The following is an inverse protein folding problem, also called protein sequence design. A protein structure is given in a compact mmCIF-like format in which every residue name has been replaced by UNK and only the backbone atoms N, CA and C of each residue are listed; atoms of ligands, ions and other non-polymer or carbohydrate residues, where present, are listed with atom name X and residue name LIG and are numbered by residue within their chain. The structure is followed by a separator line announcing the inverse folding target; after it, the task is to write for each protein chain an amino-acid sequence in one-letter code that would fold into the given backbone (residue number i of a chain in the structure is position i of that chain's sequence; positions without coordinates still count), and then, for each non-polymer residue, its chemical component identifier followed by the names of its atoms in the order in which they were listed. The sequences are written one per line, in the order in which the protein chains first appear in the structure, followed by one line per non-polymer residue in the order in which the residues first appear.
data_IF_249377987435
#
_entry.id   IF_249377987435
#
_cell.length_a   1.000
_cell.length_b   1.000
_cell.length_c   1.000
_cell.angle_alpha   90.00
_cell.angle_beta   90.00
_cell.angle_gamma   90.00
#
_symmetry.space_group_name_H-M   'P 1'
#
loop_
_entity.id
_entity.type
_entity.pdbx_description
1 polymer ?
#
# COMPACT_ATOMS: atom_id res chain seq x y z
N UNK A 1 -11.41 26.51 27.23
CA UNK A 1 -10.40 25.45 27.69
C UNK A 1 -9.43 25.24 26.19
N UNK A 2 -8.37 25.39 26.30
CA UNK A 2 -7.52 25.38 25.27
C UNK A 2 -6.55 23.68 26.08
N UNK A 3 -6.38 22.47 25.18
CA UNK A 3 -5.83 21.62 25.28
C UNK A 3 -4.81 21.35 24.56
N UNK A 4 -3.46 20.44 24.59
CA UNK A 4 -2.71 20.24 23.97
C UNK A 4 -3.08 18.55 23.55
N UNK A 5 -3.57 18.25 22.21
CA UNK A 5 -3.87 16.33 21.78
C UNK A 5 -2.63 16.16 20.82
N UNK A 6 -1.70 15.11 20.88
CA UNK A 6 -1.24 14.35 20.21
C UNK A 6 -2.36 13.38 19.41
N UNK A 7 -2.20 12.96 18.29
CA UNK A 7 -3.04 11.90 17.54
C UNK A 7 -2.53 11.86 16.20
N UNK A 8 -4.00 11.34 15.41
CA UNK A 8 -3.89 11.27 14.16
C UNK A 8 -4.56 12.59 13.75
N UNK A 9 -3.91 12.90 12.48
CA UNK A 9 -4.58 13.98 11.69
C UNK A 9 -5.32 13.78 10.99
N UNK A 10 -6.62 13.71 11.10
CA UNK A 10 -7.96 13.31 9.55
C UNK A 10 -7.65 15.03 8.95
N UNK A 11 -8.19 14.14 7.61
CA UNK A 11 -8.16 15.59 6.60
C UNK A 11 -6.92 16.09 5.97
N UNK A 12 -5.78 16.29 6.74
CA UNK A 12 -4.50 17.07 6.06
C UNK A 12 -4.44 17.11 5.08
N UNK A 13 -4.25 18.27 4.43
CA UNK A 13 -4.40 18.39 3.18
C UNK A 13 -2.37 18.39 2.43
N UNK A 14 -2.63 18.15 1.18
CA UNK A 14 -1.06 17.96 0.77
C UNK A 14 -0.38 19.24 0.73
N UNK A 15 -1.11 20.54 1.05
CA UNK A 15 -0.54 22.06 1.12
C UNK A 15 -0.39 22.24 2.64
N UNK A 16 -1.05 21.70 3.74
CA UNK A 16 -1.02 21.64 4.56
C UNK A 16 0.94 21.18 5.32
N UNK A 17 0.74 19.66 4.82
CA UNK A 17 2.15 19.00 4.37
C UNK A 17 3.05 19.48 4.28
N UNK A 18 3.18 20.88 3.01
CA UNK A 18 4.28 20.99 2.34
C UNK A 18 4.74 22.36 3.15
N UNK A 19 3.97 23.08 3.82
CA UNK A 19 3.57 23.98 4.85
C UNK A 19 4.93 23.29 6.35
N UNK A 20 4.58 22.26 6.53
CA UNK A 20 5.31 21.30 7.20
C UNK A 20 6.51 20.87 7.19
N UNK A 21 6.70 20.22 5.84
CA UNK A 21 7.69 19.76 5.41
C UNK A 21 8.43 20.47 4.00
N UNK A 22 8.62 22.07 4.22
CA UNK A 22 8.81 23.15 2.98
C UNK A 22 9.68 22.03 2.00
N UNK A 23 10.88 21.60 2.10
CA UNK A 23 11.69 20.93 1.48
C UNK A 23 11.00 19.80 0.23
N UNK A 24 9.71 18.99 0.77
CA UNK A 24 8.82 18.39 -0.27
C UNK A 24 8.10 18.99 -1.43
N UNK A 25 8.31 20.37 -1.20
CA UNK A 25 7.15 21.47 -2.04
C UNK A 25 7.75 20.55 -3.60
N UNK A 26 9.52 20.66 -3.53
CA UNK A 26 10.50 20.26 -4.97
C UNK A 26 10.21 19.75 -5.48
N UNK A 27 9.42 18.59 -4.34
CA UNK A 27 9.89 17.31 -4.88
C UNK A 27 8.08 17.25 -5.46
N UNK A 28 7.30 17.51 -4.56
CA UNK A 28 6.00 17.35 -5.55
C UNK A 28 5.98 18.15 -7.29
N UNK A 29 6.91 19.25 -6.77
CA UNK A 29 6.36 19.74 -8.33
C UNK A 29 7.10 18.97 -9.57
N UNK A 30 8.34 18.25 -9.07
CA UNK A 30 9.09 17.83 -9.90
C UNK A 30 8.04 16.27 -10.30
N UNK A 31 7.93 15.49 -9.65
CA UNK A 31 6.80 14.61 -9.36
C UNK A 31 5.95 14.67 -10.30
N UNK A 32 4.98 15.67 -10.25
CA UNK A 32 3.65 16.09 -11.19
C UNK A 32 4.08 15.92 -12.55
N UNK A 33 5.82 16.57 -12.91
CA UNK A 33 6.48 16.71 -14.06
C UNK A 33 6.37 15.51 -14.99
N UNK A 34 6.40 14.13 -13.55
CA UNK A 34 6.40 12.46 -14.12
C UNK A 34 5.07 12.23 -13.87
N UNK A 35 4.47 13.19 -13.83
CA UNK A 35 2.55 12.71 -14.32
C UNK A 35 2.26 11.81 -13.09
N UNK A 36 2.72 11.72 -11.65
CA UNK A 36 3.22 11.55 -10.38
C UNK A 36 2.14 12.24 -9.44
N UNK A 37 0.46 11.49 -9.01
CA UNK A 37 0.53 12.35 -8.45
C UNK A 37 0.54 11.99 -7.08
N UNK A 38 0.31 13.02 -5.92
CA UNK A 38 0.80 13.22 -4.57
C UNK A 38 -0.11 13.22 -4.35
N UNK A 39 -0.66 12.42 -2.82
CA UNK A 39 -1.67 12.42 -2.14
C UNK A 39 -1.70 11.68 -0.32
N UNK A 40 -1.95 12.75 0.31
CA UNK A 40 -1.83 12.87 1.65
C UNK A 40 -2.53 11.38 2.29
N UNK A 41 -1.76 10.43 3.11
CA UNK A 41 -2.07 9.11 3.75
C UNK A 41 -2.59 9.47 5.19
N UNK A 42 -1.63 9.30 5.93
CA UNK A 42 -1.70 9.43 7.46
C UNK A 42 -0.96 10.31 7.48
N UNK A 43 -1.39 11.22 8.87
CA UNK A 43 -0.28 12.11 9.83
C UNK A 43 -0.72 11.97 10.99
N UNK A 44 0.24 12.24 11.31
CA UNK A 44 0.48 12.22 13.25
C UNK A 44 0.90 13.38 13.57
N UNK A 45 0.24 14.25 14.79
CA UNK A 45 1.11 15.22 14.91
C UNK A 45 0.43 16.09 16.25
N UNK A 46 0.54 17.25 16.41
CA UNK A 46 0.24 18.04 18.21
C UNK A 46 -0.34 18.74 17.50
N UNK A 47 -1.70 18.80 17.86
CA UNK A 47 -2.83 19.98 18.00
C UNK A 47 -2.92 20.56 19.14
N UNK A 48 -3.50 21.73 18.80
CA UNK A 48 -4.06 22.66 20.00
C UNK A 48 -5.70 22.68 19.73
N UNK A 49 -6.28 22.51 21.03
CA UNK A 49 -8.00 22.65 20.14
C UNK A 49 -8.53 23.30 21.43
N UNK A 50 -9.27 24.37 20.94
CA UNK A 50 -9.70 25.42 21.70
C UNK A 50 -11.45 25.14 22.04
N UNK A 51 -11.57 24.79 23.03
CA UNK A 51 -12.73 23.92 23.14
C UNK A 51 -13.65 25.02 24.03
N UNK A 52 -14.75 25.52 23.42
CA UNK A 52 -15.73 26.35 23.62
C UNK A 52 -16.78 26.07 25.04
N UNK A 53 -16.32 25.99 26.40
CA UNK A 53 -17.12 25.30 26.95
C UNK A 53 -18.15 25.20 27.87
N UNK A 54 -18.73 26.95 26.87
CA UNK A 54 -19.91 27.61 27.03
C UNK A 54 -21.01 26.69 26.04
N UNK A 55 -20.52 26.10 25.40
CA UNK A 55 -21.39 25.47 24.47
C UNK A 55 -20.75 24.00 23.79
N UNK A 56 -20.49 23.83 25.18
CA UNK A 56 -20.06 21.88 25.32
C UNK A 56 -21.10 21.15 25.50
N UNK A 57 -21.50 20.00 24.69
CA UNK A 57 -22.24 18.94 25.23
C UNK A 57 -22.07 17.80 26.13
N UNK A 58 -21.91 17.87 26.76
CA UNK A 58 -21.20 16.52 27.86
C UNK A 58 -22.44 15.27 27.31
N UNK A 59 -21.93 14.00 27.18
CA UNK A 59 -22.10 12.41 27.36
C UNK A 59 -21.94 12.22 28.69
N UNK A 60 -22.57 11.77 29.35
CA UNK A 60 -22.20 11.35 30.88
C UNK A 60 -22.71 9.97 30.86
N UNK A 61 -21.93 8.90 30.64
CA UNK A 61 -22.28 7.27 30.74
C UNK A 61 -21.84 6.97 32.10
N UNK A 62 -22.68 6.19 33.00
CA UNK A 62 -22.49 5.89 34.28
C UNK A 62 -22.09 4.45 34.40
N UNK A 63 -20.84 4.22 34.61
CA UNK A 63 -19.93 3.10 34.32
C UNK A 63 -19.81 2.19 35.47
N UNK A 64 -20.47 1.11 36.07
CA UNK A 64 -20.60 0.39 37.17
C UNK A 64 -19.69 -0.54 36.86
N UNK A 65 -19.09 -1.40 37.83
CA UNK A 65 -17.99 -2.60 37.45
C UNK A 65 -18.72 -3.99 37.72
N UNK A 66 -18.40 -5.00 36.93
CA UNK A 66 -19.18 -6.29 36.54
C UNK A 66 -18.80 -6.56 37.69
N UNK A 67 -19.83 -7.56 38.14
CA UNK A 67 -19.98 -8.47 39.53
C UNK A 67 -18.76 -9.24 40.35
N UNK A 68 -17.74 -9.06 38.93
CA UNK A 68 -16.28 -9.94 39.26
C UNK A 68 -15.38 -9.57 39.40
N UNK A 69 -15.79 -8.03 39.44
CA UNK A 69 -14.40 -6.78 39.65
C UNK A 69 -14.22 -5.88 40.90
N UNK A 70 -13.67 -5.13 41.57
CA UNK A 70 -13.59 -4.68 42.85
C UNK A 70 -13.12 -3.49 42.25
N UNK A 71 -13.59 -2.49 41.35
CA UNK A 71 -13.63 -1.09 41.78
C UNK A 71 -14.64 -0.21 41.63
N UNK A 72 -14.54 1.39 41.81
CA UNK A 72 -15.83 2.09 42.39
C UNK A 72 -16.24 2.87 41.03
N UNK A 73 -17.94 2.17 41.19
CA UNK A 73 -18.47 3.18 39.61
C UNK A 73 -17.47 5.00 39.18
N UNK A 74 -17.55 4.63 38.42
CA UNK A 74 -16.81 6.44 38.06
C UNK A 74 -17.97 6.79 36.88
N UNK A 75 -18.21 7.93 36.54
CA UNK A 75 -18.60 8.84 35.25
C UNK A 75 -17.79 8.73 34.03
N UNK A 76 -17.65 8.36 33.00
CA UNK A 76 -17.19 8.89 32.06
C UNK A 76 -17.47 9.58 31.36
N UNK A 77 -17.12 11.01 30.83
CA UNK A 77 -17.35 12.20 30.46
C UNK A 77 -16.89 12.23 29.14
N UNK A 78 -17.76 12.14 27.77
CA UNK A 78 -17.32 12.61 26.79
C UNK A 78 -17.79 13.52 26.25
N UNK A 79 -16.90 14.65 25.79
CA UNK A 79 -16.93 15.86 24.31
C UNK A 79 -17.22 15.24 23.10
N UNK A 80 -18.40 15.11 22.68
CA UNK A 80 -17.92 15.37 20.89
C UNK A 80 -17.74 16.92 20.28
N UNK A 81 -16.77 16.81 19.95
CA UNK A 81 -15.87 17.66 19.52
C UNK A 81 -16.51 18.77 18.16
N UNK A 82 -17.52 17.88 17.35
CA UNK A 82 -17.80 18.21 16.00
C UNK A 82 -18.42 19.45 15.85
N UNK A 83 -18.57 20.32 16.81
CA UNK A 83 -19.71 21.78 17.08
C UNK A 83 -18.65 22.53 17.78
N UNK A 84 -17.62 22.27 18.38
CA UNK A 84 -17.33 23.32 19.19
C UNK A 84 -15.78 23.29 19.59
N UNK A 85 -14.67 23.13 18.71
CA UNK A 85 -13.47 23.55 18.78
C UNK A 85 -12.78 23.87 17.61
N UNK A 86 -12.02 24.84 17.93
CA UNK A 86 -11.01 25.71 16.71
C UNK A 86 -9.82 24.79 16.88
N UNK A 87 -9.25 23.73 16.16
CA UNK A 87 -8.06 22.78 16.10
C UNK A 87 -7.00 23.64 15.20
N UNK A 88 -5.87 23.94 15.71
CA UNK A 88 -4.51 24.12 15.28
C UNK A 88 -3.29 23.43 15.61
N UNK A 89 -3.13 22.90 14.42
CA UNK A 89 -2.03 21.61 13.96
C UNK A 89 -0.38 22.39 14.63
N UNK A 90 -0.09 22.38 15.76
CA UNK A 90 1.36 22.89 15.75
C UNK A 90 2.54 22.25 15.45
N UNK A 91 2.46 20.92 15.07
CA UNK A 91 3.49 19.93 14.33
C UNK A 91 2.98 19.16 13.92
N UNK A 92 3.28 18.32 12.68
CA UNK A 92 3.17 17.08 12.18
C UNK A 92 4.56 16.08 12.48
N UNK A 93 4.09 15.27 13.43
CA UNK A 93 5.87 14.47 13.75
C UNK A 93 5.83 13.45 12.68
N UNK A 94 4.78 12.97 12.13
CA UNK A 94 4.73 11.41 11.00
C UNK A 94 3.92 11.93 9.66
N UNK A 95 4.18 11.83 8.84
CA UNK A 95 3.80 11.80 7.58
C UNK A 95 4.01 11.08 6.66
N UNK A 96 2.87 10.47 5.86
CA UNK A 96 2.95 9.68 4.93
C UNK A 96 1.97 10.12 3.56
N UNK A 97 2.62 10.01 2.52
CA UNK A 97 2.25 10.57 0.85
C UNK A 97 1.95 9.08 0.03
N UNK A 98 1.30 9.04 -0.31
CA UNK A 98 1.12 7.95 -1.13
C UNK A 98 1.14 8.64 -2.93
N UNK A 99 1.64 8.01 -4.06
CA UNK A 99 2.43 8.34 -5.28
C UNK A 99 1.25 7.82 -5.88
N UNK A 100 0.53 8.08 -6.91
CA UNK A 100 0.04 7.74 -7.99
C UNK A 100 0.03 8.07 -9.09
N UNK A 101 -0.23 6.90 -10.30
CA UNK A 101 0.34 7.21 -11.63
C UNK A 101 -1.06 6.03 -12.63
N UNK A 102 -1.26 6.90 -13.31
CA UNK A 102 -2.42 6.90 -14.27
C UNK A 102 -3.68 5.50 -13.20
N UNK A 103 -3.93 6.19 -12.09
CA UNK A 103 -4.98 5.89 -10.83
C UNK A 103 -4.66 4.38 -10.21
N UNK A 104 -3.28 3.82 -10.21
CA UNK A 104 -2.17 3.21 -9.66
C UNK A 104 -1.53 3.68 -8.85
N UNK A 105 -1.94 3.08 -7.64
CA UNK A 105 -0.58 3.30 -6.38
C UNK A 105 0.79 2.86 -6.53
N UNK A 106 1.74 3.69 -6.66
CA UNK A 106 3.39 3.52 -7.12
C UNK A 106 3.83 2.71 -5.64
N UNK A 107 3.74 4.11 -5.02
CA UNK A 107 4.47 4.22 -3.61
C UNK A 107 3.74 4.81 -2.32
N UNK A 108 3.89 4.28 -1.33
CA UNK A 108 4.32 4.76 -0.32
C UNK A 108 5.67 5.35 0.58
N UNK A 109 5.85 6.90 0.53
CA UNK A 109 6.53 7.30 1.33
C UNK A 109 6.36 8.19 2.43
N UNK A 110 6.84 8.03 3.16
CA UNK A 110 7.17 8.49 4.92
C UNK A 110 7.87 10.02 4.82
N UNK A 111 7.77 11.22 5.06
CA UNK A 111 8.32 12.24 4.94
C UNK A 111 9.17 12.17 6.01
N UNK A 112 8.71 12.09 7.30
CA UNK A 112 9.41 12.28 8.14
C UNK A 112 10.90 11.24 8.15
N UNK A 113 10.56 10.01 8.02
CA UNK A 113 11.83 9.46 7.54
C UNK A 113 12.74 9.46 6.40
N UNK A 114 12.24 9.98 5.45
CA UNK A 114 12.84 10.06 4.25
C UNK A 114 12.58 8.68 3.50
N UNK A 115 11.44 7.66 3.76
CA UNK A 115 11.85 5.94 3.19
C UNK A 115 10.85 6.30 2.44
N UNK A 116 11.14 5.12 1.57
CA UNK A 116 9.77 4.60 0.87
C UNK A 116 9.48 3.43 1.29
N UNK A 117 8.23 3.42 2.41
CA UNK A 117 7.72 2.07 2.77
C UNK A 117 7.34 0.98 2.29
N UNK A 118 6.61 1.62 0.76
CA UNK A 118 6.05 0.17 0.14
C UNK A 118 6.35 0.75 -1.43
N UNK A 119 6.41 -0.31 -2.77
CA UNK A 119 6.11 0.22 -3.40
C UNK A 119 5.06 -1.30 -3.57
N UNK A 120 4.62 -1.15 -5.03
CA UNK A 120 3.49 -1.95 -5.72
C UNK A 120 3.77 -3.21 -6.68
N UNK A 121 3.51 -4.07 -6.17
CA UNK A 121 4.39 -5.12 -6.46
C UNK A 121 3.30 -5.55 -7.59
N UNK A 122 3.96 -5.48 -9.03
CA UNK A 122 2.99 -5.51 -9.74
C UNK A 122 2.63 -7.00 -10.48
N UNK A 123 3.26 -8.04 -9.62
CA UNK A 123 3.41 -9.17 -9.52
C UNK A 123 2.53 -9.99 -8.69
N UNK A 124 1.98 -9.28 -7.60
CA UNK A 124 1.15 -10.12 -6.32
C UNK A 124 -0.36 -9.59 -6.85
N UNK A 125 -0.63 -8.64 -7.02
CA UNK A 125 -2.44 -8.04 -7.21
C UNK A 125 -2.92 -9.04 -8.29
N UNK A 126 -3.43 -10.52 -7.63
CA UNK A 126 -4.64 -10.92 -8.20
C UNK A 126 -5.71 -10.12 -8.13
N UNK A 127 -5.77 -9.51 -7.56
CA UNK A 127 -7.41 -8.35 -7.47
C UNK A 127 -7.02 -7.41 -9.23
N UNK A 128 -8.22 -7.60 -9.79
CA UNK A 128 -8.07 -6.70 -11.28
C UNK A 128 -8.44 -5.25 -10.39
N UNK A 129 -7.31 -5.16 -10.14
CA UNK A 129 -7.54 -3.30 -9.11
C UNK A 129 -7.94 -2.52 -10.37
N UNK A 130 -8.43 -1.50 -10.07
CA UNK A 130 -8.78 -0.49 -11.04
C UNK A 130 -7.02 0.37 -11.77
N UNK A 131 -7.33 -0.35 -13.25
CA UNK A 131 -5.44 -0.08 -13.47
C UNK A 131 -5.04 -0.85 -13.46
N UNK A 132 -4.16 -1.59 -15.02
CA UNK A 132 -3.11 -2.25 -14.42
C UNK A 132 -1.39 -1.98 -15.11
N UNK A 133 -0.73 -2.33 -13.87
CA UNK A 133 0.50 -2.28 -14.23
C UNK A 133 1.49 -2.91 -15.23
N UNK A 134 1.60 -2.74 -16.87
CA UNK A 134 2.08 -3.55 -17.56
C UNK A 134 3.38 -3.79 -17.25
N UNK A 135 3.85 -4.42 -17.82
CA UNK A 135 5.90 -4.96 -17.70
C UNK A 135 5.85 -3.94 -19.12
N UNK A 136 6.29 -3.00 -19.25
CA UNK A 136 6.40 -1.88 -20.36
C UNK A 136 6.69 -0.84 -19.21
N UNK A 137 5.66 -0.42 -18.32
CA UNK A 137 5.42 0.69 -17.67
C UNK A 137 6.46 0.53 -16.14
N UNK A 138 6.94 -1.03 -16.18
CA UNK A 138 8.30 -0.96 -14.83
C UNK A 138 9.10 -0.30 -14.61
N UNK A 139 9.72 0.51 -16.26
CA UNK A 139 10.54 1.62 -15.98
C UNK A 139 10.64 2.63 -15.72
N UNK A 140 9.02 3.06 -16.04
CA UNK A 140 8.63 4.16 -15.28
C UNK A 140 9.04 3.87 -13.15
N UNK A 141 8.54 3.09 -12.91
CA UNK A 141 8.60 2.86 -11.44
C UNK A 141 9.99 2.95 -11.22
N UNK A 142 11.28 2.12 -11.35
CA UNK A 142 12.58 2.43 -11.76
C UNK A 142 13.02 4.10 -11.83
N UNK A 143 12.71 4.51 -12.84
CA UNK A 143 12.63 5.87 -12.52
C UNK A 143 12.21 6.96 -11.73
N UNK A 144 11.15 6.56 -11.01
CA UNK A 144 10.83 6.84 -9.99
C UNK A 144 11.47 7.36 -8.69
N UNK A 145 11.59 5.55 -8.29
CA UNK A 145 12.65 5.36 -7.43
C UNK A 145 13.39 5.36 -7.12
N UNK A 146 14.52 5.37 -8.23
CA UNK A 146 15.99 6.14 -8.70
C UNK A 146 15.63 7.75 -8.23
N UNK A 147 14.61 8.53 -8.65
CA UNK A 147 14.55 10.21 -8.68
C UNK A 147 14.53 10.46 -7.04
N UNK A 148 13.50 9.81 -6.36
CA UNK A 148 13.52 9.98 -5.27
C UNK A 148 15.16 9.61 -4.23
N UNK A 149 15.16 8.78 -4.24
CA UNK A 149 17.14 8.10 -4.15
C UNK A 149 18.08 9.00 -3.79
N UNK A 150 17.96 9.69 -5.03
CA UNK A 150 18.21 10.74 -5.66
C UNK A 150 18.30 12.19 -4.88
N UNK A 151 17.16 12.13 -4.45
CA UNK A 151 16.61 13.52 -2.66
C UNK A 151 16.58 12.54 -1.49
N UNK A 152 16.99 11.74 -1.45
CA UNK A 152 17.85 11.45 -0.32
C UNK A 152 16.89 10.66 0.79
N UNK A 153 15.96 9.91 -0.33
CA UNK A 153 15.13 8.67 0.10
C UNK A 153 16.04 7.40 0.38
N UNK A 154 15.71 6.56 1.75
CA UNK A 154 16.34 5.16 1.71
C UNK A 154 14.89 4.68 1.36
N UNK A 155 14.61 2.89 1.32
CA UNK A 155 13.68 1.83 1.15
C UNK A 155 13.84 1.15 1.93
N UNK A 156 13.18 0.70 2.69
CA UNK A 156 12.56 0.18 3.39
C UNK A 156 12.85 -1.17 2.72
N UNK A 157 12.81 -2.63 3.66
CA UNK A 157 13.26 -4.19 3.47
C UNK A 157 11.97 -4.40 2.30
N UNK A 158 11.16 -3.94 2.65
CA UNK A 158 9.53 -4.32 1.94
C UNK A 158 10.05 -3.55 -0.04
N UNK A 159 9.99 -2.53 0.49
CA UNK A 159 10.24 -2.06 -0.97
C UNK A 159 11.74 -2.28 -1.69
N UNK A 160 12.55 -2.48 -0.78
CA UNK A 160 13.59 -3.13 -1.66
C UNK A 160 14.17 -4.38 -2.36
N UNK A 161 12.80 -5.50 -1.72
CA UNK A 161 12.67 -6.84 -2.11
C UNK A 161 11.74 -6.36 -3.21
N UNK A 162 10.57 -5.38 -3.30
CA UNK A 162 9.95 -5.59 -4.36
C UNK A 162 10.66 -4.76 -5.72
N UNK A 163 11.41 -3.83 -5.28
CA UNK A 163 12.42 -2.86 -6.24
C UNK A 163 13.06 -3.94 -7.15
N UNK A 164 14.07 -5.45 -6.31
CA UNK A 164 14.52 -6.08 -6.42
C UNK A 164 13.89 -7.20 -7.50
N UNK A 165 13.14 -7.09 -7.24
CA UNK A 165 11.84 -8.43 -8.12
C UNK A 165 11.35 -7.56 -9.57
N UNK A 166 11.20 -6.65 -9.44
CA UNK A 166 10.42 -5.70 -10.81
C UNK A 166 12.10 -5.85 -11.84
N UNK A 167 13.48 -5.20 -11.13
CA UNK A 167 14.79 -5.30 -11.47
C UNK A 167 14.95 -6.84 -12.17
N UNK A 168 14.52 -8.01 -11.67
CA UNK A 168 14.92 -9.33 -12.16
C UNK A 168 14.04 -9.38 -13.54
N UNK A 169 12.58 -9.37 -13.41
CA UNK A 169 11.67 -9.38 -14.23
C UNK A 169 12.00 -8.56 -15.58
N UNK A 170 12.69 -7.40 -15.03
CA UNK A 170 12.56 -6.75 -16.25
C UNK A 170 14.03 -6.89 -17.21
N UNK A 171 14.95 -7.65 -16.50
CA UNK A 171 16.29 -8.17 -17.27
C UNK A 171 15.69 -9.34 -17.80
N UNK A 172 14.66 -10.05 -17.41
CA UNK A 172 14.81 -11.43 -17.96
C UNK A 172 14.10 -11.86 -19.43
N UNK A 173 14.80 -12.64 -20.16
CA UNK A 173 14.80 -13.36 -21.38
C UNK A 173 12.98 -13.97 -21.47
N UNK A 174 13.35 -15.03 -19.74
CA UNK A 174 12.02 -15.63 -19.66
C UNK A 174 11.86 -15.42 -18.26
N UNK A 175 10.79 -15.95 -17.95
CA UNK A 175 10.12 -16.08 -16.51
C UNK A 175 9.19 -17.23 -15.93
N UNK A 176 9.54 -17.97 -15.12
CA UNK A 176 8.23 -18.99 -14.77
C UNK A 176 6.67 -18.44 -14.09
N UNK A 177 5.96 -18.93 -14.52
CA UNK A 177 4.77 -18.84 -13.90
C UNK A 177 4.15 -20.23 -13.55
N UNK A 178 4.07 -20.08 -12.40
CA UNK A 178 3.02 -21.37 -11.57
C UNK A 178 1.52 -20.98 -11.47
N UNK A 179 0.48 -21.49 -12.12
CA UNK A 179 -0.78 -22.04 -12.23
C UNK A 179 -1.18 -23.18 -11.97
N UNK A 180 -2.35 -22.80 -10.54
CA UNK A 180 -3.24 -23.46 -9.98
C UNK A 180 -4.47 -23.63 -10.83
N UNK A 181 -4.88 -24.39 -11.33
CA UNK A 181 -5.72 -24.48 -12.30
C UNK A 181 -7.01 -25.25 -11.15
N UNK A 182 -8.34 -24.99 -10.91
CA UNK A 182 -9.21 -25.86 -10.47
C UNK A 182 -10.39 -25.89 -11.27
N UNK A 183 -10.95 -27.50 -10.82
CA UNK A 183 -12.02 -27.63 -12.05
C UNK A 183 -12.97 -27.42 -11.04
N UNK A 184 -14.47 -26.28 -12.08
CA UNK A 184 -15.26 -25.88 -11.90
C UNK A 184 -16.81 -27.11 -12.50
N UNK A 185 -16.32 -27.35 -13.11
CA UNK A 185 -17.37 -27.97 -14.20
C UNK A 185 -16.51 -29.65 -15.05
N UNK A 186 -16.44 -30.97 -14.79
CA UNK A 186 -16.06 -31.24 -15.09
C UNK A 186 -16.45 -31.60 -16.65
N UNK A 187 -17.41 -31.36 -16.77
CA UNK A 187 -18.11 -32.24 -18.62
C UNK A 187 -17.18 -30.96 -19.57
N UNK A 188 -16.69 -29.66 -19.01
CA UNK A 188 -15.92 -29.01 -19.86
C UNK A 188 -14.45 -28.78 -20.00
N UNK A 189 -13.73 -29.55 -18.99
CA UNK A 189 -12.59 -29.86 -19.15
C UNK A 189 -11.64 -30.16 -20.30
N UNK A 190 -11.10 -29.18 -20.94
CA UNK A 190 -10.40 -29.73 -22.20
C UNK A 190 -9.70 -30.77 -22.35
N UNK A 191 -8.80 -31.47 -23.13
CA UNK A 191 -7.89 -32.22 -22.98
C UNK A 191 -6.26 -31.50 -22.74
N UNK A 192 -5.28 -32.43 -22.49
CA UNK A 192 -4.04 -31.43 -21.76
C UNK A 192 -3.83 -30.92 -22.98
N UNK A 193 -3.53 -31.29 -24.06
CA UNK A 193 -3.21 -30.96 -25.45
C UNK A 193 -3.85 -29.22 -25.87
N UNK A 194 -5.28 -29.98 -25.93
CA UNK A 194 -6.34 -28.26 -26.24
C UNK A 194 -5.75 -27.38 -24.68
N UNK A 195 -5.72 -27.76 -23.89
CA UNK A 195 -5.39 -26.63 -23.17
C UNK A 195 -4.23 -25.84 -23.05
N UNK A 196 -3.22 -26.67 -23.08
CA UNK A 196 -1.75 -26.14 -23.30
C UNK A 196 -1.72 -25.33 -24.87
N UNK A 197 -2.69 -25.90 -26.30
CA UNK A 197 -2.98 -24.91 -27.07
C UNK A 197 -3.44 -23.79 -27.17
N UNK A 198 -4.83 -24.00 -26.50
CA UNK A 198 -5.41 -22.50 -25.54
C UNK A 198 -4.55 -21.25 -24.97
N UNK A 199 -3.66 -22.32 -24.41
CA UNK A 199 -2.62 -20.85 -23.28
C UNK A 199 -1.28 -20.64 -24.62
N UNK A 200 -1.19 -21.06 -25.27
CA UNK A 200 -0.09 -21.21 -25.84
C UNK A 200 -0.35 -19.99 -26.92
N UNK A 201 -1.36 -19.77 -28.01
CA UNK A 201 -2.20 -19.15 -28.41
C UNK A 201 -2.76 -17.77 -28.40
N UNK A 202 -3.02 -17.50 -26.74
CA UNK A 202 -3.29 -16.78 -25.59
C UNK A 202 -1.51 -15.75 -25.82
N UNK A 203 -0.75 -16.38 -25.49
CA UNK A 203 0.67 -16.25 -24.88
C UNK A 203 1.38 -15.60 -26.36
N UNK A 204 1.53 -16.02 -27.03
CA UNK A 204 1.54 -15.80 -28.50
C UNK A 204 1.51 -14.57 -28.80
N UNK A 205 -0.09 -14.65 -29.06
CA UNK A 205 -0.82 -13.23 -29.33
C UNK A 205 0.12 -12.13 -29.00
N UNK A 206 0.44 -12.16 -27.41
CA UNK A 206 0.90 -11.07 -26.91
C UNK A 206 2.76 -10.96 -26.68
N UNK A 207 3.19 -11.56 -27.53
CA UNK A 207 4.29 -12.09 -28.18
C UNK A 207 5.75 -12.84 -26.96
N UNK A 208 4.74 -13.63 -26.33
CA UNK A 208 5.34 -14.34 -25.47
C UNK A 208 5.29 -16.13 -25.96
N UNK A 209 6.24 -16.75 -25.96
CA UNK A 209 6.41 -18.56 -26.39
C UNK A 209 6.54 -19.11 -24.51
N UNK A 210 5.59 -20.32 -24.39
CA UNK A 210 5.72 -20.95 -23.32
C UNK A 210 6.51 -22.22 -24.06
N UNK A 211 7.00 -22.44 -22.74
CA UNK A 211 7.47 -23.69 -22.80
C UNK A 211 7.28 -24.60 -21.48
N UNK A 212 6.86 -25.91 -21.45
CA UNK A 212 6.67 -26.81 -20.58
C UNK A 212 7.53 -27.10 -19.92
N UNK A 213 7.72 -26.69 -18.32
CA UNK A 213 9.07 -27.16 -17.60
C UNK A 213 8.23 -28.27 -16.91
N UNK A 214 8.73 -29.21 -17.42
CA UNK A 214 8.47 -30.75 -16.77
C UNK A 214 9.67 -30.72 -15.56
N UNK A 215 9.22 -30.55 -14.33
CA UNK A 215 9.70 -31.37 -13.29
C UNK A 215 9.95 -32.41 -13.43
N UNK A 216 11.52 -32.74 -13.28
CA UNK A 216 12.05 -34.12 -12.75
C UNK A 216 11.41 -35.30 -12.53
N UNK A 217 10.30 -34.89 -11.80
CA UNK A 217 9.15 -36.68 -11.55
C UNK A 217 9.29 -37.68 -12.01
N UNK A 218 9.84 -38.23 -12.86
CA UNK A 218 9.78 -39.14 -13.69
C UNK A 218 10.99 -40.15 -12.66
N UNK A 219 11.57 -39.85 -11.75
CA UNK A 219 12.53 -40.58 -10.59
C UNK A 219 11.73 -40.82 -9.76
N UNK A 220 10.94 -39.93 -9.01
CA UNK A 220 10.17 -40.01 -7.89
C UNK A 220 9.00 -40.94 -7.82
N UNK A 221 8.84 -41.34 -9.22
CA UNK A 221 7.88 -42.68 -9.41
C UNK A 221 8.10 -44.03 -9.01
N UNK A 222 9.87 -44.80 -9.25
CA UNK A 222 10.10 -45.60 -8.87
C UNK A 222 10.56 -45.73 -6.93
N UNK A 223 10.39 -44.57 -6.37
CA UNK A 223 10.99 -44.72 -4.48
C UNK A 223 9.66 -45.41 -4.50
N UNK A 224 9.13 -46.55 -4.78
CA UNK A 224 8.08 -46.84 -3.22
C UNK A 224 8.93 -48.62 -3.14
N UNK A 225 9.03 -48.38 -2.20
CA UNK A 225 9.30 -49.92 -1.60
C UNK A 225 8.51 -50.70 -2.18
N UNK A 226 8.43 -51.85 -2.89
CA UNK A 226 7.51 -52.85 -2.93
C UNK A 226 7.76 -54.09 -1.55
N UNK A 227 6.91 -54.44 -1.35
CA UNK A 227 6.30 -55.34 0.04
C UNK A 227 7.23 -56.46 0.13
#
# INVERSE_FOLDING_TARGET
MLVKVKGDLVSISLEDLINFYPWFKNIVEELKKLEVNVEPFKAKGLAEVEIDCNRAVFEIEHITPPPEEEWKPYYRLEIKVNDVAKIRVLNVDEAQVRLWWNNVELATINLSSKTIESLTDPFWDLRLSKGEIRFRDLRRIVKIVSYLRGKGFTLSKYAAETLAKIHEKMGAKSFEIRLKLTIIDQEKVPSYNELLKHISNILVDKGLAIEETRGTRLIEMFEKPLP
#
